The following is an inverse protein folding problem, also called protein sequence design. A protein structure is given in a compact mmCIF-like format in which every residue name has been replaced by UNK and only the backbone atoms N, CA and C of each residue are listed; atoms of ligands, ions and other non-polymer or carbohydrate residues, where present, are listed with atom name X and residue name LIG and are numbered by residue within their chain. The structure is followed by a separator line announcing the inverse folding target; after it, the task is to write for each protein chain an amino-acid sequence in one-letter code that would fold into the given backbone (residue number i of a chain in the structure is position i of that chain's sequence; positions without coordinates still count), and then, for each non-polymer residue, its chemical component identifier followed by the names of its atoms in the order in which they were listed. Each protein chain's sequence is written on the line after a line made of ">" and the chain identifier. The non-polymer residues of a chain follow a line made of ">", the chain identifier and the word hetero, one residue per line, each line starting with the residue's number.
data_IF_102947186778
#
_entry.id   IF_102947186778
#
_cell.length_a   1.000
_cell.length_b   1.000
_cell.length_c   1.000
_cell.angle_alpha   90.00
_cell.angle_beta   90.00
_cell.angle_gamma   90.00
#
_symmetry.space_group_name_H-M   'P 1'
#
loop_
_entity.id
_entity.type
_entity.pdbx_description
1 polymer ?
#
# COMPACT_ATOMS: atom_id res chain seq x y z
N UNK A 1 0.68 -8.36 7.63
CA UNK A 1 0.00 -7.55 7.36
C UNK A 1 0.62 -6.59 8.11
N UNK A 2 0.30 -5.50 8.65
CA UNK A 2 0.94 -4.55 9.61
C UNK A 2 -0.04 -3.08 9.38
N UNK A 3 -0.65 -2.92 11.08
CA UNK A 3 -1.75 -1.34 11.15
C UNK A 3 -0.76 -0.47 11.48
N UNK A 4 -1.01 0.79 11.26
CA UNK A 4 -0.20 1.74 11.46
C UNK A 4 -0.89 3.14 11.46
N UNK A 5 -1.28 4.22 12.20
CA UNK A 5 -1.97 5.51 12.11
C UNK A 5 -1.21 6.39 11.56
N UNK A 6 -2.71 7.04 10.49
CA UNK A 6 -2.11 8.33 9.82
C UNK A 6 -1.79 9.72 10.42
N UNK A 7 -1.08 10.20 9.67
CA UNK A 7 -1.15 11.78 10.46
C UNK A 7 -2.43 12.78 11.01
N UNK A 8 -3.76 12.31 10.25
CA UNK A 8 -4.91 12.42 10.45
C UNK A 8 -5.71 11.74 11.23
N UNK A 9 -4.78 10.89 12.01
CA UNK A 9 -5.37 10.00 13.66
C UNK A 9 -6.16 8.77 12.93
N UNK A 10 -6.67 8.53 11.80
CA UNK A 10 -7.08 7.51 11.26
C UNK A 10 -6.43 5.99 11.01
N UNK A 11 -6.63 4.99 11.48
CA UNK A 11 -5.88 3.68 11.73
C UNK A 11 -5.59 2.95 9.92
N UNK A 12 -4.82 2.61 9.32
CA UNK A 12 -4.69 2.09 8.15
C UNK A 12 -4.10 1.06 8.60
N UNK A 13 -4.24 0.09 7.59
CA UNK A 13 -3.80 -1.88 7.29
C UNK A 13 -2.77 -1.85 6.07
N UNK A 14 -1.13 -1.77 6.35
CA UNK A 14 -1.14 -1.98 5.11
C UNK A 14 -0.89 -3.78 4.56
N UNK A 15 -0.64 -4.39 4.05
CA UNK A 15 -0.69 -5.78 3.23
C UNK A 15 0.01 -5.32 2.16
N UNK A 16 0.61 -7.01 1.78
CA UNK A 16 0.94 -7.39 0.45
C UNK A 16 -0.36 -8.32 -0.66
N UNK A 17 -0.61 -7.75 -1.36
CA UNK A 17 -1.60 -8.21 -2.47
C UNK A 17 -0.85 -8.98 -3.89
N UNK A 18 -1.36 -9.80 -4.37
CA UNK A 18 -0.99 -10.75 -5.52
C UNK A 18 -1.58 -9.71 -6.92
N UNK A 19 -0.63 -8.93 -7.33
CA UNK A 19 -1.01 -8.35 -8.66
C UNK A 19 -0.51 -8.73 -10.17
N UNK A 20 -0.74 -9.89 -11.08
CA UNK A 20 -0.73 -10.34 -11.98
C UNK A 20 -0.41 -9.62 -12.55
N UNK A 21 0.30 -8.21 -12.91
CA UNK A 21 0.04 -7.35 -14.07
C UNK A 21 0.52 -8.34 -14.95
N UNK A 22 0.52 -7.96 -16.58
CA UNK A 22 0.71 -8.04 -18.06
C UNK A 22 2.51 -8.19 -18.20
N UNK A 23 3.14 -7.08 -16.63
CA UNK A 23 4.31 -6.82 -17.17
C UNK A 23 5.47 -7.61 -16.20
N UNK A 24 6.49 -8.07 -16.44
CA UNK A 24 7.72 -8.50 -15.95
C UNK A 24 8.11 -7.76 -14.66
N UNK A 25 7.52 -7.23 -14.37
CA UNK A 25 7.42 -6.03 -12.80
C UNK A 25 6.90 -6.84 -11.75
N UNK A 26 7.22 -7.34 -11.00
CA UNK A 26 7.36 -7.73 -9.69
C UNK A 26 5.32 -8.49 -9.39
N UNK A 27 5.19 -9.41 -9.01
CA UNK A 27 3.74 -10.32 -9.20
C UNK A 27 3.19 -9.38 -7.74
N UNK A 28 3.53 -8.96 -6.45
CA UNK A 28 3.14 -8.80 -5.45
C UNK A 28 3.12 -7.09 -5.62
N UNK A 29 2.26 -6.54 -4.97
CA UNK A 29 2.35 -5.32 -4.61
C UNK A 29 2.06 -4.57 -3.11
N UNK A 30 2.46 -3.36 -2.75
CA UNK A 30 1.87 -3.07 -1.14
C UNK A 30 0.79 -2.49 -1.79
N UNK A 31 -0.01 -2.89 -0.80
CA UNK A 31 -1.85 -2.31 -0.93
C UNK A 31 -1.82 -1.61 0.75
N UNK A 32 -2.50 -0.54 1.14
CA UNK A 32 -2.91 0.43 2.22
C UNK A 32 -4.48 0.26 2.31
N UNK A 33 -5.11 -0.32 3.43
CA UNK A 33 -6.73 0.04 3.39
C UNK A 33 -6.89 0.50 4.77
N UNK A 34 -7.88 1.70 5.03
CA UNK A 34 -8.63 2.05 5.67
C UNK A 34 -8.78 1.05 7.02
N UNK A 35 -8.69 1.03 8.29
CA UNK A 35 -9.02 -0.37 9.17
C UNK A 35 -10.71 0.05 9.43
N UNK A 36 -11.24 0.96 9.66
CA UNK A 36 -12.97 1.23 9.39
C UNK A 36 -13.47 1.50 7.94
N UNK A 37 -12.83 0.86 6.94
CA UNK A 37 -13.50 1.25 5.49
C UNK A 37 -13.21 -0.73 4.64
N UNK A 38 -14.48 -0.56 3.71
CA UNK A 38 -14.13 -1.90 2.83
C UNK A 38 -13.25 -1.44 1.97
N UNK A 39 -12.07 -2.83 2.00
CA UNK A 39 -11.17 -3.21 0.83
C UNK A 39 -10.91 -2.90 -0.35
N UNK A 40 -12.48 -2.25 -0.73
CA UNK A 40 -12.79 -1.12 -2.35
C UNK A 40 -11.88 -0.10 -2.10
N UNK A 41 -11.45 0.39 -1.43
CA UNK A 41 -11.07 1.48 -1.16
C UNK A 41 -9.45 1.80 -0.87
N UNK A 42 -9.04 0.58 -0.61
CA UNK A 42 -7.83 0.16 -0.72
C UNK A 42 -6.84 1.08 -1.55
N UNK A 43 -6.02 1.90 -1.15
CA UNK A 43 -4.95 2.26 -2.32
C UNK A 43 -4.01 1.16 -2.56
N UNK A 44 -3.72 0.71 -3.95
CA UNK A 44 -2.62 -0.09 -4.50
C UNK A 44 -1.05 0.71 -4.49
N UNK A 45 -0.11 0.33 -3.75
CA UNK A 45 1.36 1.41 -4.66
C UNK A 45 2.12 0.53 -5.49
N UNK A 46 1.77 0.83 -6.37
CA UNK A 46 2.17 0.29 -7.61
C UNK A 46 3.72 0.60 -7.96
N UNK A 47 4.55 1.44 -7.31
CA UNK A 47 5.41 1.94 -7.38
C UNK A 47 6.63 0.81 -6.29
N UNK A 48 5.56 0.01 -5.47
CA UNK A 48 6.43 -0.74 -4.55
C UNK A 48 6.22 -2.41 -5.27
N UNK A 49 6.70 -3.01 -5.71
CA UNK A 49 6.59 -4.52 -6.26
C UNK A 49 7.47 -4.86 -6.05
N UNK A 50 7.61 -6.47 -5.92
CA UNK A 50 7.86 -7.58 -5.31
C UNK A 50 8.05 -8.57 -6.19
N UNK A 51 8.85 -9.91 -6.65
CA UNK A 51 8.43 -10.97 -7.44
C UNK A 51 7.75 -11.91 -6.63
N UNK A 52 8.60 -11.98 -5.48
CA UNK A 52 8.09 -13.18 -4.04
C UNK A 52 7.03 -12.57 -3.07
N UNK A 53 5.97 -13.31 -2.46
CA UNK A 53 5.15 -13.07 -1.55
C UNK A 53 6.14 -12.65 -0.27
N UNK A 54 7.05 -13.86 -0.24
CA UNK A 54 8.09 -14.16 1.25
C UNK A 54 9.07 -12.37 1.28
N UNK A 55 9.75 -12.09 0.07
CA UNK A 55 10.55 -10.70 0.14
C UNK A 55 9.34 -9.74 0.75
N UNK A 56 8.18 -9.65 0.29
CA UNK A 56 7.10 -8.77 0.07
C UNK A 56 7.09 -8.40 1.76
N UNK A 57 6.14 -9.72 2.34
CA UNK A 57 6.24 -9.95 3.48
C UNK A 57 7.57 -9.45 4.75
N UNK A 58 8.52 -9.95 4.49
CA UNK A 58 9.72 -9.39 5.15
C UNK A 58 9.72 -8.04 4.95
N UNK A 59 9.55 -7.50 3.86
CA UNK A 59 9.58 -6.04 3.95
C UNK A 59 8.86 -5.10 4.48
N UNK A 60 7.35 -5.73 4.36
CA UNK A 60 6.55 -5.15 5.01
C UNK A 60 6.90 -4.81 6.69
N UNK A 61 7.10 -6.23 7.08
CA UNK A 61 6.85 -6.16 8.55
C UNK A 61 8.37 -5.67 8.99
N UNK A 62 9.20 -4.87 8.58
CA UNK A 62 10.04 -4.34 8.39
C UNK A 62 10.26 -2.99 8.54
N UNK A 63 8.90 -2.44 7.39
CA UNK A 63 9.15 -1.15 7.57
C UNK A 63 8.19 -0.31 8.41
N UNK A 64 9.27 1.34 8.29
CA UNK A 64 9.28 1.92 9.53
C UNK A 64 7.55 2.82 9.58
N UNK A 65 6.68 3.01 10.36
CA UNK A 65 5.43 3.67 10.14
C UNK A 65 5.87 4.95 9.94
N UNK A 66 6.96 5.87 10.02
CA UNK A 66 7.53 6.59 9.05
C UNK A 66 7.49 6.66 7.34
N UNK A 67 7.94 5.80 7.00
CA UNK A 67 7.91 5.23 5.61
C UNK A 67 6.35 4.64 5.21
N UNK A 68 5.95 4.42 5.78
CA UNK A 68 4.23 4.05 5.35
C UNK A 68 3.28 5.02 5.16
N UNK A 69 3.37 6.24 6.35
CA UNK A 69 2.88 7.12 6.41
C UNK A 69 3.06 8.01 4.54
N UNK A 70 4.46 8.13 4.77
CA UNK A 70 5.07 8.95 3.28
C UNK A 70 4.12 8.15 1.75
N UNK A 71 4.16 6.74 2.03
CA UNK A 71 3.52 6.18 0.78
C UNK A 71 2.61 6.19 0.94
N UNK A 72 1.29 6.51 2.03
CA UNK A 72 -0.11 6.72 2.23
C UNK A 72 -0.08 8.09 1.61
N UNK A 73 0.35 8.87 1.97
CA UNK A 73 0.61 10.49 1.27
C UNK A 73 0.69 10.08 -0.11
N UNK A 74 1.93 10.11 -0.67
CA UNK A 74 2.15 9.24 -1.94
C UNK A 74 1.10 9.26 -2.96
N UNK A 75 0.22 7.96 -2.61
CA UNK A 75 -1.01 7.00 -3.29
C UNK A 75 -2.22 8.22 -2.73
N UNK A 76 -2.33 8.94 -1.70
CA UNK A 76 -3.70 8.96 -1.85
C UNK A 76 -3.30 10.74 -2.65
N UNK A 77 -2.27 11.47 -2.72
CA UNK A 77 -2.03 12.25 -3.60
C UNK A 77 -2.43 12.09 -4.81
N UNK A 78 -2.05 10.97 -5.64
CA UNK A 78 -1.74 9.91 -6.65
C UNK A 78 -3.50 10.24 -7.20
N UNK A 79 -4.21 9.52 -5.88
CA UNK A 79 -5.42 9.51 -6.30
C UNK A 79 -6.43 10.26 -6.44
N UNK A 80 -6.28 11.42 -6.10
CA UNK A 80 -7.00 12.77 -5.91
C UNK A 80 -6.54 13.32 -7.21
N UNK A 81 -5.91 13.28 -7.80
CA UNK A 81 -5.18 13.72 -9.00
C UNK A 81 -5.93 12.90 -10.07
N UNK A 82 -6.01 11.57 -9.99
CA UNK A 82 -6.62 10.72 -10.74
C UNK A 82 -8.30 10.83 -10.44
N UNK A 83 -8.57 11.17 -9.41
CA UNK A 83 -10.33 12.11 -9.31
C UNK A 83 -10.47 12.89 -9.80
N UNK A 84 -9.71 13.89 -10.14
CA UNK A 84 -9.65 14.90 -10.39
C UNK A 84 -9.42 15.49 -12.06
N UNK A 85 -9.84 14.10 -12.60
CA UNK A 85 -9.86 14.34 -14.25
C UNK A 85 -11.08 13.83 -14.90
#
# INVERSE_FOLDING_TARGET
>A
MRSFTSPDGATWVASVREDPGSDYKGRYCLVVVPESGSSAEGFALADVRWNTERTAQRTLDTMSEVELRRRLRSAVGRAGVLAAR
#
